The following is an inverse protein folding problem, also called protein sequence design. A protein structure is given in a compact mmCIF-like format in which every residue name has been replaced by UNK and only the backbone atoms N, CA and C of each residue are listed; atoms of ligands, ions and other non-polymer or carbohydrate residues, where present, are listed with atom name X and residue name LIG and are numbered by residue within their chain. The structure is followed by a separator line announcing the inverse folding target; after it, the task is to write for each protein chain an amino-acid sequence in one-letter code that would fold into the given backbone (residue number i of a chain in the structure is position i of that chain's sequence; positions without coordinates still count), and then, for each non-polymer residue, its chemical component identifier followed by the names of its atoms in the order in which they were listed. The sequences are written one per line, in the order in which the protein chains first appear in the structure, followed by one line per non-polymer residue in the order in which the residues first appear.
data_IF_198118673391
#
_entry.id   IF_198118673391
#
_cell.length_a   1.000
_cell.length_b   1.000
_cell.length_c   1.000
_cell.angle_alpha   90.00
_cell.angle_beta   90.00
_cell.angle_gamma   90.00
#
_symmetry.space_group_name_H-M   'P 1'
#
loop_
_entity.id
_entity.type
_entity.pdbx_description
1 polymer ?
#
# COMPACT_ATOMS: atom_id res chain seq x y z
N UNK A 1 -8.73 -9.51 -0.79
CA UNK A 1 -7.73 -10.23 0.17
C UNK A 1 -6.95 -11.64 -0.52
N UNK A 2 -5.31 -11.23 -0.86
CA UNK A 2 -4.89 -12.60 -0.38
C UNK A 2 -3.67 -12.86 0.63
N UNK A 3 -3.59 -14.46 0.67
CA UNK A 3 -2.70 -14.77 1.93
C UNK A 3 -0.96 -14.06 1.83
N UNK A 4 -0.47 -13.87 3.04
CA UNK A 4 0.99 -13.19 3.32
C UNK A 4 1.83 -13.74 2.49
N UNK A 5 1.76 -14.86 2.13
CA UNK A 5 2.72 -16.00 1.45
C UNK A 5 2.40 -16.05 0.10
N UNK A 6 1.77 -15.16 -0.22
CA UNK A 6 1.45 -15.08 -1.86
C UNK A 6 2.63 -13.94 -2.69
N UNK A 7 3.31 -14.66 -3.65
CA UNK A 7 3.98 -14.06 -4.40
C UNK A 7 3.23 -13.64 -5.73
N UNK A 8 2.82 -12.13 -5.55
CA UNK A 8 2.58 -11.70 -6.68
C UNK A 8 3.39 -11.35 -7.74
N UNK A 9 3.53 -11.66 -9.44
CA UNK A 9 4.07 -11.48 -10.20
C UNK A 9 3.76 -10.28 -11.21
N UNK A 10 3.84 -9.03 -11.53
CA UNK A 10 3.49 -8.06 -12.58
C UNK A 10 4.43 -8.22 -13.82
N UNK A 11 3.91 -8.01 -14.83
CA UNK A 11 4.70 -7.68 -15.91
C UNK A 11 3.98 -6.73 -16.85
N UNK A 12 4.26 -5.45 -17.08
CA UNK A 12 3.40 -4.17 -17.99
C UNK A 12 3.89 -4.26 -19.50
N UNK A 13 2.88 -4.34 -20.46
CA UNK A 13 2.90 -4.82 -21.51
C UNK A 13 2.65 -3.00 -22.23
N UNK A 14 3.43 -2.35 -23.01
CA UNK A 14 2.88 -1.57 -23.68
C UNK A 14 3.84 -0.64 -24.50
N UNK A 15 4.08 0.27 -25.70
CA UNK A 15 4.37 1.07 -26.50
C UNK A 15 5.54 1.57 -26.28
N UNK A 16 5.76 2.04 -25.08
CA UNK A 16 6.87 2.67 -24.81
C UNK A 16 7.67 2.38 -23.81
N UNK A 17 9.36 2.29 -23.89
CA UNK A 17 10.38 1.48 -23.15
C UNK A 17 10.19 1.49 -21.55
N UNK A 18 9.56 2.49 -20.94
CA UNK A 18 9.64 2.48 -19.23
C UNK A 18 8.16 2.43 -18.59
N UNK A 19 7.99 2.03 -17.96
CA UNK A 19 6.49 2.80 -17.06
C UNK A 19 7.16 2.81 -15.82
N UNK A 20 6.07 3.67 -15.26
CA UNK A 20 6.20 4.11 -13.67
C UNK A 20 5.91 3.00 -12.77
N UNK A 21 6.49 3.03 -11.70
CA UNK A 21 6.13 2.29 -10.30
C UNK A 21 6.43 3.24 -9.00
N UNK A 22 5.37 3.28 -8.04
CA UNK A 22 5.41 4.35 -7.02
C UNK A 22 5.07 3.47 -5.61
N UNK A 23 6.17 3.62 -4.72
CA UNK A 23 6.10 3.03 -3.49
C UNK A 23 6.03 3.98 -2.45
N UNK A 24 4.86 3.89 -1.54
CA UNK A 24 4.79 5.12 -0.21
C UNK A 24 5.52 6.58 -0.94
N UNK A 25 4.77 6.79 -2.09
CA UNK A 25 4.79 8.67 -3.05
C UNK A 25 6.40 8.46 -3.30
N UNK A 26 7.35 7.54 -3.61
CA UNK A 26 8.58 7.49 -4.16
C UNK A 26 8.60 6.66 -5.37
N UNK A 27 8.95 7.37 -6.61
CA UNK A 27 8.50 6.92 -8.08
C UNK A 27 10.19 6.56 -8.69
N UNK A 28 9.71 5.39 -9.35
CA UNK A 28 11.23 5.20 -10.01
C UNK A 28 10.48 4.73 -11.56
N UNK A 29 11.05 5.36 -12.77
CA UNK A 29 11.22 4.85 -13.96
C UNK A 29 11.68 3.95 -14.46
N UNK A 30 11.19 2.40 -14.75
CA UNK A 30 11.41 1.22 -14.71
C UNK A 30 11.09 0.51 -16.40
N UNK A 31 12.16 -0.07 -16.77
CA UNK A 31 11.66 -0.44 -18.14
C UNK A 31 10.63 -2.31 -18.31
N UNK A 32 9.95 -1.74 -19.74
CA UNK A 32 9.14 -2.53 -19.63
C UNK A 32 9.01 -4.31 -19.67
N UNK A 33 10.49 -4.18 -20.13
CA UNK A 33 10.58 -6.05 -19.48
C UNK A 33 10.78 -6.28 -18.48
N UNK A 34 10.97 -5.25 -17.45
CA UNK A 34 10.91 -5.78 -16.09
C UNK A 34 9.77 -6.52 -15.71
N UNK A 35 9.96 -7.71 -15.02
CA UNK A 35 8.85 -8.45 -13.93
C UNK A 35 9.18 -7.64 -12.47
N UNK A 36 8.22 -7.29 -11.96
CA UNK A 36 7.87 -7.11 -10.58
C UNK A 36 7.58 -7.80 -9.73
N UNK A 37 8.75 -8.16 -8.85
CA UNK A 37 7.49 -9.35 -7.59
C UNK A 37 7.23 -8.49 -6.12
N UNK A 38 5.71 -8.67 -5.94
CA UNK A 38 5.55 -8.26 -4.31
C UNK A 38 5.67 -9.61 -3.30
N UNK A 39 5.89 -9.45 -2.32
CA UNK A 39 5.71 -10.34 -1.69
C UNK A 39 5.92 -9.63 -0.52
N UNK A 40 5.45 -10.39 0.88
CA UNK A 40 5.87 -9.81 2.18
C UNK A 40 7.60 -9.85 2.61
N UNK A 41 7.63 -8.85 3.27
CA UNK A 41 8.98 -8.89 3.66
C UNK A 41 9.39 -9.38 4.83
N UNK A 42 11.16 -9.94 4.83
CA UNK A 42 11.38 -10.49 5.77
C UNK A 42 11.48 -9.76 7.14
N UNK A 43 11.13 -8.58 7.53
CA UNK A 43 11.33 -7.66 8.20
C UNK A 43 10.24 -6.79 8.55
N UNK A 44 9.95 -7.00 9.86
CA UNK A 44 8.55 -6.51 10.36
C UNK A 44 9.23 -4.86 11.06
N UNK A 45 8.02 -3.88 10.92
CA UNK A 45 7.94 -2.57 11.91
C UNK A 45 7.45 -2.29 13.23
N UNK A 46 8.77 -2.42 14.54
CA UNK A 46 7.99 -1.83 15.47
C UNK A 46 7.55 -1.07 15.61
N UNK A 47 5.83 -0.97 15.83
CA UNK A 47 5.00 0.09 15.83
C UNK A 47 4.51 -0.18 17.23
N UNK A 48 4.90 1.66 17.86
CA UNK A 48 4.21 1.77 19.34
C UNK A 48 2.72 2.59 19.21
N UNK A 49 2.09 1.89 20.50
CA UNK A 49 1.21 2.03 20.22
C UNK A 49 0.38 3.10 21.78
N UNK A 50 -0.25 3.77 21.52
CA UNK A 50 0.12 4.70 22.55
C UNK A 50 -1.77 4.65 23.22
N UNK A 51 -1.92 4.04 24.43
CA UNK A 51 -2.90 3.58 24.98
C UNK A 51 -4.32 4.95 24.53
N UNK A 52 -5.63 4.12 24.66
CA UNK A 52 -6.72 4.06 23.95
C UNK A 52 -6.49 5.35 22.76
N UNK A 53 -5.64 4.58 21.88
CA UNK A 53 -5.60 5.12 20.39
C UNK A 53 -5.77 4.02 19.56
N UNK A 54 -7.37 3.60 19.59
CA UNK A 54 -7.24 1.96 18.76
C UNK A 54 -7.69 2.41 17.22
N UNK A 55 -7.23 1.33 16.45
CA UNK A 55 -7.35 1.13 14.97
C UNK A 55 -8.73 1.56 15.01
N UNK A 56 -10.33 1.28 15.32
CA UNK A 56 -10.98 1.76 14.71
C UNK A 56 -11.55 2.92 15.44
N UNK A 57 -11.24 3.76 16.49
CA UNK A 57 -11.16 4.82 16.41
C UNK A 57 -10.56 5.78 15.63
N UNK A 58 -9.15 5.90 15.58
CA UNK A 58 -8.29 6.30 14.06
C UNK A 58 -9.05 6.57 13.31
N UNK A 59 -9.90 5.20 12.84
CA UNK A 59 -10.44 4.97 11.54
C UNK A 59 -11.45 6.28 11.56
N UNK A 60 -12.74 6.04 12.35
CA UNK A 60 -13.48 6.74 12.25
C UNK A 60 -13.18 8.24 12.18
N UNK A 61 -12.10 9.10 13.39
CA UNK A 61 -12.14 10.08 13.18
C UNK A 61 -11.33 10.58 11.77
N UNK A 62 -10.10 10.39 11.17
CA UNK A 62 -10.09 9.90 10.00
C UNK A 62 -10.80 10.46 8.58
N UNK A 63 -11.87 9.47 8.75
CA UNK A 63 -12.68 9.08 7.36
C UNK A 63 -13.88 9.98 7.67
N UNK A 64 -14.37 10.15 9.37
CA UNK A 64 -15.77 11.09 9.52
C UNK A 64 -16.42 10.27 9.46
N UNK A 65 -16.31 9.00 10.07
CA UNK A 65 -17.52 7.94 9.74
C UNK A 65 -18.47 7.96 10.77
N UNK A 66 -19.06 7.84 9.97
CA UNK A 66 -20.92 7.93 11.28
C UNK A 66 -20.74 9.40 12.34
N UNK A 67 -19.61 10.28 11.30
CA UNK A 67 -20.37 11.37 12.14
C UNK A 67 -21.30 12.19 10.95
N UNK A 68 -22.48 12.81 11.30
CA UNK A 68 -23.54 13.17 10.61
C UNK A 68 -23.37 14.80 10.57
N UNK A 69 -21.98 15.23 9.42
CA UNK A 69 -22.10 16.21 9.02
C UNK A 69 -23.85 17.44 8.43
N UNK A 70 -24.55 16.85 8.46
CA UNK A 70 -25.88 17.63 8.19
C UNK A 70 -26.45 18.90 9.06
N UNK A 71 -25.68 19.73 8.54
CA UNK A 71 -25.96 21.16 8.61
C UNK A 71 -25.53 21.89 7.46
#
# INVERSE_FOLDING_TARGET
VVTDETEIRLKVSGRDDNHLVSLDSRLFSVSNDTILYIKKSPFEINMVEIPDATFLKTLRNKLFWGEDRRN
#
